data_IF_530824100016
#
_entry.id   IF_530824100016
#
_cell.length_a   1.000
_cell.length_b   1.000
_cell.length_c   1.000
_cell.angle_alpha   90.00
_cell.angle_beta   90.00
_cell.angle_gamma   90.00
#
_symmetry.space_group_name_H-M   'P 1'
#
loop_
_entity.id
_entity.type
_entity.pdbx_description
1 polymer ?
#
# COMPACT_ATOMS: atom_id res chain seq x y z
N UNK A 1 -17.59 6.86 1.95
CA UNK A 1 -17.93 6.37 3.22
C UNK A 1 -16.15 5.54 3.45
N UNK A 2 -15.08 5.60 4.85
CA UNK A 2 -14.12 4.81 4.65
C UNK A 2 -13.88 3.50 4.44
N UNK A 3 -15.03 2.85 4.60
CA UNK A 3 -15.36 1.39 4.31
C UNK A 3 -15.83 0.92 2.80
N UNK A 4 -17.05 1.37 2.07
CA UNK A 4 -17.93 1.35 1.64
C UNK A 4 -17.85 2.20 0.38
N UNK A 5 -17.69 1.35 -0.83
CA UNK A 5 -17.36 2.29 -2.29
C UNK A 5 -18.72 2.24 -2.91
N UNK A 6 -19.45 1.82 -1.88
CA UNK A 6 -21.33 2.06 -2.52
C UNK A 6 -22.04 3.27 -2.32
N UNK A 7 -22.73 3.89 -2.99
CA UNK A 7 -23.75 5.17 -2.35
C UNK A 7 -24.64 4.45 -1.19
N UNK A 8 -24.85 5.20 -0.17
CA UNK A 8 -25.93 4.89 0.70
C UNK A 8 -27.10 4.50 0.12
N UNK A 9 -27.91 4.52 -0.99
CA UNK A 9 -28.75 4.23 -2.00
C UNK A 9 -28.56 2.96 -2.10
N UNK A 10 -27.66 2.59 -2.78
CA UNK A 10 -26.95 0.94 -2.87
C UNK A 10 -26.77 0.01 -2.00
N UNK A 11 -26.46 0.49 -1.36
CA UNK A 11 -25.73 -0.33 0.50
C UNK A 11 -27.57 -0.58 0.88
N UNK A 12 -28.45 0.59 0.80
CA UNK A 12 -29.96 0.22 1.23
C UNK A 12 -30.90 -1.00 0.22
N UNK A 13 -30.50 -0.69 -1.00
CA UNK A 13 -31.15 -1.84 -1.77
C UNK A 13 -30.60 -3.13 -1.20
N UNK A 14 -28.94 -2.86 -1.32
CA UNK A 14 -28.21 -4.50 -1.24
C UNK A 14 -28.57 -5.01 0.04
N UNK A 15 -29.44 -4.28 1.41
CA UNK A 15 -29.43 -5.03 2.37
C UNK A 15 -31.13 -4.77 2.77
N UNK A 16 -31.72 -4.71 1.68
CA UNK A 16 -33.29 -4.68 1.93
C UNK A 16 -33.78 -3.20 2.85
N UNK A 17 -33.59 -2.46 2.83
CA UNK A 17 -33.46 -1.20 3.36
C UNK A 17 -33.32 0.00 2.44
N UNK A 18 -34.23 0.07 1.79
CA UNK A 18 -34.61 1.25 0.49
C UNK A 18 -34.16 2.37 0.99
N UNK A 19 -33.62 3.34 0.56
CA UNK A 19 -33.30 4.77 0.91
C UNK A 19 -34.75 5.44 0.17
N UNK A 20 -35.32 6.57 1.14
CA UNK A 20 -36.44 7.51 0.97
C UNK A 20 -36.26 8.21 0.13
N UNK A 21 -36.66 8.45 -1.37
CA UNK A 21 -36.47 9.37 -1.86
C UNK A 21 -37.17 11.46 -1.32
N UNK A 22 -36.65 12.13 -1.65
CA UNK A 22 -36.92 13.43 -1.07
C UNK A 22 -37.13 14.75 -2.15
N UNK A 23 -37.95 15.52 -2.58
CA UNK A 23 -37.58 16.78 -2.46
C UNK A 23 -37.59 18.00 -1.40
N UNK A 24 -36.14 18.11 -1.46
CA UNK A 24 -35.68 18.82 -0.55
C UNK A 24 -36.09 20.30 -0.45
N UNK A 25 -36.65 20.94 -1.18
CA UNK A 25 -37.79 21.85 -1.95
C UNK A 25 -39.29 22.07 -1.52
N UNK A 26 -39.15 20.88 -1.31
CA UNK A 26 -41.05 20.39 -1.20
C UNK A 26 -41.21 19.96 0.32
N UNK A 27 -40.28 19.71 0.88
CA UNK A 27 -40.83 17.98 1.97
C UNK A 27 -40.78 18.84 3.21
N UNK A 28 -41.76 18.25 3.82
CA UNK A 28 -41.87 18.79 5.62
C UNK A 28 -41.43 18.55 6.48
N UNK A 29 -41.14 19.05 7.41
CA UNK A 29 -40.30 18.74 8.64
C UNK A 29 -40.12 17.21 8.97
N UNK A 30 -41.66 16.71 9.11
CA UNK A 30 -41.66 15.32 9.71
C UNK A 30 -41.33 14.10 8.35
N UNK A 31 -41.27 14.78 6.92
CA UNK A 31 -41.06 13.76 6.05
C UNK A 31 -39.67 13.58 5.85
N UNK A 32 -39.02 15.04 6.23
CA UNK A 32 -37.26 15.13 6.25
C UNK A 32 -36.78 14.21 7.64
N UNK A 33 -37.10 14.55 8.81
CA UNK A 33 -37.11 13.34 9.87
C UNK A 33 -37.21 11.93 9.33
N UNK A 34 -38.43 11.60 8.63
CA UNK A 34 -38.30 10.16 8.48
C UNK A 34 -37.45 9.74 7.33
N UNK A 35 -36.75 10.82 6.71
CA UNK A 35 -35.55 10.54 5.53
C UNK A 35 -34.47 10.10 6.60
N UNK A 36 -34.03 11.36 7.38
CA UNK A 36 -32.63 11.36 8.21
C UNK A 36 -32.85 10.14 8.55
N UNK A 37 -33.99 9.61 9.51
CA UNK A 37 -33.94 8.46 9.89
C UNK A 37 -33.81 6.95 9.18
N UNK A 38 -34.39 7.24 8.21
CA UNK A 38 -33.91 5.95 7.11
C UNK A 38 -32.47 5.88 6.95
N UNK A 39 -31.58 6.78 6.56
CA UNK A 39 -30.69 7.21 6.35
C UNK A 39 -29.50 6.44 7.29
N UNK A 40 -30.21 6.98 8.67
CA UNK A 40 -29.20 5.95 10.00
C UNK A 40 -29.27 5.17 9.79
N UNK A 41 -30.72 4.01 9.62
CA UNK A 41 -31.11 2.85 9.71
C UNK A 41 -30.02 2.17 8.57
N UNK A 42 -30.20 2.62 7.27
CA UNK A 42 -29.10 1.98 6.08
C UNK A 42 -27.70 1.73 6.90
N UNK A 43 -27.46 3.01 6.99
CA UNK A 43 -26.04 3.02 8.14
C UNK A 43 -26.13 1.76 8.93
N UNK A 44 -26.46 1.73 10.16
CA UNK A 44 -26.73 0.90 11.13
C UNK A 44 -26.77 -0.39 10.42
N UNK A 45 -27.35 -0.82 9.71
CA UNK A 45 -27.70 -1.89 9.10
C UNK A 45 -26.07 -2.23 7.95
N UNK A 46 -25.57 -1.74 7.40
CA UNK A 46 -24.31 -1.90 6.91
C UNK A 46 -23.23 -2.10 7.86
N UNK A 47 -23.23 -1.36 8.85
CA UNK A 47 -22.23 -2.23 10.25
C UNK A 47 -22.08 -2.65 10.73
N UNK A 48 -23.79 -3.75 11.07
CA UNK A 48 -23.96 -4.47 11.29
C UNK A 48 -23.42 -6.24 10.32
N UNK A 49 -23.69 -5.57 9.08
CA UNK A 49 -23.50 -6.63 8.40
C UNK A 49 -21.67 -6.84 7.92
N UNK A 50 -21.20 -5.56 8.37
CA UNK A 50 -20.12 -5.43 7.77
C UNK A 50 -19.10 -6.04 9.26
N UNK A 51 -19.48 -6.06 10.44
CA UNK A 51 -19.15 -6.69 12.00
C UNK A 51 -19.41 -8.55 11.63
N UNK A 52 -20.17 -8.75 10.75
CA UNK A 52 -20.80 -10.43 10.39
C UNK A 52 -19.67 -10.53 9.79
N UNK A 53 -19.24 -10.01 8.87
CA UNK A 53 -17.95 -10.56 7.91
C UNK A 53 -16.59 -10.16 8.25
N UNK A 54 -16.64 -9.44 9.55
CA UNK A 54 -15.27 -9.71 9.87
C UNK A 54 -15.04 -10.79 10.83
N UNK A 55 -16.20 -11.11 11.55
CA UNK A 55 -16.31 -12.09 12.77
C UNK A 55 -16.60 -13.52 12.53
N UNK A 56 -17.35 -12.92 11.06
CA UNK A 56 -17.75 -14.49 10.07
C UNK A 56 -16.13 -15.33 9.73
N UNK A 57 -15.49 -14.03 9.10
CA UNK A 57 -14.19 -14.58 8.16
C UNK A 57 -12.83 -14.23 9.18
N UNK A 58 -13.40 -14.22 10.64
CA UNK A 58 -11.96 -13.99 11.58
C UNK A 58 -11.25 -12.97 10.97
N UNK A 59 -11.58 -11.74 10.30
CA UNK A 59 -11.05 -10.90 9.81
C UNK A 59 -9.58 -10.22 11.42
N UNK A 60 -10.90 -9.31 11.91
CA UNK A 60 -10.18 -8.92 13.02
C UNK A 60 -11.43 -7.98 14.12
N UNK A 61 -11.29 -7.38 14.60
CA UNK A 61 -12.14 -6.40 15.48
C UNK A 61 -12.39 -4.86 14.64
N UNK A 62 -13.63 -4.80 14.55
CA UNK A 62 -14.13 -2.99 13.43
C UNK A 62 -13.00 -2.12 13.95
N UNK A 63 -12.40 -1.58 13.68
CA UNK A 63 -11.45 -0.18 13.62
C UNK A 63 -12.18 0.88 12.98
N UNK A 64 -11.56 2.19 13.40
CA UNK A 64 -11.66 3.40 12.87
C UNK A 64 -11.66 3.63 10.70
N UNK A 65 -10.72 2.76 10.51
CA UNK A 65 -10.41 3.28 8.58
C UNK A 65 -10.01 1.73 8.47
N UNK A 66 -10.21 1.38 7.32
CA UNK A 66 -10.10 0.31 6.49
C UNK A 66 -8.28 -0.58 7.02
N UNK A 67 -7.34 0.86 6.69
CA UNK A 67 -6.07 0.58 7.23
C UNK A 67 -5.63 -0.27 8.64
N UNK A 68 -6.56 0.69 9.30
CA UNK A 68 -6.30 0.54 10.95
C UNK A 68 -6.66 -1.42 10.94
N UNK A 69 -8.17 -1.66 10.14
CA UNK A 69 -8.38 -2.91 10.47
C UNK A 69 -7.83 -3.81 9.57
N UNK A 70 -6.85 -3.57 8.46
CA UNK A 70 -6.15 -4.02 7.85
C UNK A 70 -5.12 -4.82 8.64
N UNK A 71 -4.32 -3.25 9.54
CA UNK A 71 -3.31 -3.75 10.67
C UNK A 71 -3.75 -4.73 11.77
N UNK A 72 -4.89 -4.30 12.39
CA UNK A 72 -5.44 -5.68 13.46
C UNK A 72 -5.51 -6.66 12.61
N UNK A 73 -5.92 -7.13 12.00
CA UNK A 73 -5.87 -8.03 10.89
C UNK A 73 -4.61 -9.17 10.82
N UNK A 74 -3.71 -8.29 10.59
CA UNK A 74 -2.39 -8.72 10.54
C UNK A 74 -1.56 -9.40 11.67
N UNK A 75 -1.70 -8.29 12.86
CA UNK A 75 -1.41 -8.11 13.77
C UNK A 75 -1.94 -9.52 14.72
N UNK A 76 -3.15 -10.03 14.63
CA UNK A 76 -4.00 -10.42 15.31
C UNK A 76 -3.79 -11.81 14.52
N UNK A 77 -3.80 -12.68 13.69
CA UNK A 77 -3.65 -13.77 12.80
C UNK A 77 -2.43 -13.84 11.84
N UNK A 78 -1.74 -12.96 11.53
CA UNK A 78 -0.67 -13.35 10.72
C UNK A 78 1.08 -12.81 11.59
N UNK A 79 0.97 -12.27 12.50
CA UNK A 79 2.61 -11.92 12.58
C UNK A 79 3.07 -12.83 13.54
N UNK A 80 3.52 -13.62 12.96
CA UNK A 80 4.46 -15.03 12.94
C UNK A 80 6.27 -14.13 13.07
N UNK A 81 6.42 -13.31 12.86
CA UNK A 81 7.57 -12.93 12.72
C UNK A 81 7.99 -11.46 14.14
N UNK A 82 8.42 -11.22 14.72
CA UNK A 82 9.01 -10.55 15.42
C UNK A 82 9.47 -9.26 15.14
N UNK A 83 9.17 -8.02 14.52
CA UNK A 83 9.69 -7.19 13.65
C UNK A 83 10.01 -6.51 14.58
N UNK A 84 10.94 -5.41 14.45
CA UNK A 84 11.94 -5.02 15.54
C UNK A 84 12.24 -3.31 14.85
N UNK A 85 11.91 -2.41 15.86
CA UNK A 85 11.68 -0.65 15.32
C UNK A 85 12.70 -0.49 16.29
N UNK A 86 13.74 0.38 15.45
CA UNK A 86 14.88 0.94 16.02
C UNK A 86 14.49 2.34 15.68
N UNK A 87 15.40 3.18 16.48
CA UNK A 87 15.90 5.25 16.83
C UNK A 87 16.99 5.64 15.99
N UNK A 88 17.45 4.70 15.35
CA UNK A 88 18.97 5.45 14.38
C UNK A 88 18.36 6.61 13.20
N UNK A 89 18.51 7.42 13.45
CA UNK A 89 18.18 8.49 12.66
C UNK A 89 18.85 8.97 11.31
N UNK A 90 19.53 8.50 11.12
CA UNK A 90 20.35 8.22 9.63
C UNK A 90 20.15 7.02 9.43
N UNK A 91 19.24 6.17 9.64
CA UNK A 91 19.14 4.90 8.89
C UNK A 91 17.48 5.42 8.58
N UNK A 92 17.19 6.08 8.95
CA UNK A 92 15.11 6.92 9.10
C UNK A 92 15.47 7.49 8.28
N UNK A 93 16.25 8.36 8.18
CA UNK A 93 16.59 9.20 7.18
C UNK A 93 16.54 8.73 5.69
N UNK A 94 17.51 7.96 5.51
CA UNK A 94 17.88 7.33 4.17
C UNK A 94 16.17 6.07 3.62
N UNK A 95 15.95 5.55 4.74
CA UNK A 95 14.41 4.70 4.71
C UNK A 95 13.78 5.86 3.92
N UNK A 96 13.11 7.29 4.86
CA UNK A 96 12.00 8.20 4.11
C UNK A 96 12.65 8.36 2.85
N UNK A 97 14.34 8.51 2.76
CA UNK A 97 14.83 9.07 1.24
C UNK A 97 14.79 7.96 0.51
N UNK A 98 14.80 6.85 0.35
CA UNK A 98 14.12 6.05 -0.25
C UNK A 98 12.92 5.29 -1.01
N UNK A 99 11.50 5.98 0.17
CA UNK A 99 10.40 5.40 0.16
C UNK A 99 9.64 6.05 -1.10
N UNK A 100 9.37 5.57 -2.33
CA UNK A 100 8.55 6.27 -3.47
C UNK A 100 7.21 5.65 -3.69
N UNK A 101 6.73 6.51 -4.29
CA UNK A 101 5.23 5.93 -5.28
C UNK A 101 5.52 5.13 -6.17
N UNK A 102 4.57 4.68 -7.20
CA UNK A 102 4.22 4.34 -8.56
C UNK A 102 5.13 5.28 -9.64
N UNK A 103 5.40 4.68 -10.52
CA UNK A 103 5.89 5.23 -11.58
C UNK A 103 4.45 5.86 -12.64
N UNK A 104 4.36 6.84 -12.70
CA UNK A 104 3.10 7.57 -13.62
C UNK A 104 4.03 8.95 -14.12
N UNK A 105 4.18 8.76 -15.53
CA UNK A 105 4.97 9.57 -16.34
C UNK A 105 4.00 9.73 -17.83
N UNK A 106 3.80 10.81 -18.13
CA UNK A 106 4.13 10.36 -20.11
C UNK A 106 5.10 10.21 -21.04
N UNK A 107 4.68 8.96 -21.27
CA UNK A 107 5.67 8.50 -22.58
C UNK A 107 5.62 9.22 -23.53
N UNK A 108 4.40 9.62 -24.38
CA UNK A 108 4.53 9.94 -25.20
C UNK A 108 3.22 11.73 -25.46
N UNK A 109 3.62 12.62 -26.13
CA UNK A 109 2.88 13.81 -26.61
C UNK A 109 2.27 13.90 -28.19
N UNK A 110 0.64 13.87 -27.88
CA UNK A 110 0.33 14.33 -29.10
C UNK A 110 -0.67 13.12 -29.70
N UNK A 111 -1.32 13.00 -30.62
CA UNK A 111 -2.38 11.99 -31.23
C UNK A 111 -1.73 10.81 -31.73
N UNK A 112 -2.19 9.44 -31.47
CA UNK A 112 -1.54 8.41 -32.07
C UNK A 112 -3.12 7.70 -32.64
N UNK A 113 -3.46 8.69 -33.95
CA UNK A 113 -4.48 7.80 -34.62
C UNK A 113 -3.77 6.68 -35.47
N UNK A 114 -4.45 5.62 -35.80
CA UNK A 114 -4.01 4.34 -36.71
C UNK A 114 -3.22 3.19 -36.12
N UNK A 115 -3.22 3.14 -34.70
CA UNK A 115 -2.36 1.87 -34.07
C UNK A 115 -3.42 1.28 -33.08
N UNK A 116 -3.05 0.11 -33.41
CA UNK A 116 -3.83 -0.62 -31.91
C UNK A 116 -3.28 -0.65 -30.65
N UNK A 117 -3.52 -0.14 -29.50
CA UNK A 117 -3.95 0.05 -28.23
C UNK A 117 -3.83 -1.27 -27.30
N UNK A 118 -2.91 -1.70 -26.52
CA UNK A 118 -3.24 -2.69 -25.59
C UNK A 118 -3.04 -2.09 -23.87
N UNK A 119 -4.04 -2.28 -23.46
CA UNK A 119 -4.20 -1.75 -21.75
C UNK A 119 -3.78 -3.39 -20.68
N UNK A 120 -2.50 -3.38 -20.20
CA UNK A 120 -2.31 -4.36 -19.50
C UNK A 120 -1.99 -3.86 -17.85
N UNK A 121 -2.98 -4.46 -17.31
CA UNK A 121 -2.69 -4.18 -15.73
C UNK A 121 -2.18 -5.12 -14.96
N UNK A 122 -1.62 -5.33 -13.79
CA UNK A 122 -1.07 -5.97 -12.65
C UNK A 122 -2.45 -6.74 -11.99
N UNK A 123 -2.58 -7.90 -11.79
CA UNK A 123 -3.63 -8.50 -10.82
C UNK A 123 -3.25 -7.95 -9.37
N UNK A 124 -3.66 -6.96 -8.83
CA UNK A 124 -3.05 -6.83 -7.31
C UNK A 124 -1.52 -6.80 -6.91
N UNK A 125 -1.04 -6.03 -7.72
CA UNK A 125 0.31 -5.72 -7.77
C UNK A 125 1.18 -5.54 -6.43
N UNK A 126 0.46 -4.35 -5.37
CA UNK A 126 1.19 -4.85 -4.14
C UNK A 126 1.10 -6.09 -3.53
N UNK A 127 -0.13 -6.58 -3.07
CA UNK A 127 -0.49 -8.07 -2.90
C UNK A 127 0.56 -8.72 -3.27
N UNK A 128 0.77 -8.82 -4.67
CA UNK A 128 1.64 -9.99 -5.58
C UNK A 128 3.20 -9.97 -4.86
N UNK A 129 3.25 -8.49 -4.72
CA UNK A 129 4.93 -8.32 -3.91
C UNK A 129 5.17 -8.75 -2.75
N UNK A 130 4.38 -8.32 -2.16
CA UNK A 130 3.70 -8.61 -0.86
C UNK A 130 4.23 -10.44 -0.23
N UNK A 131 3.30 -11.44 -1.48
CA UNK A 131 3.05 -12.49 -1.30
C UNK A 131 4.54 -13.42 -1.82
N UNK A 132 4.77 -12.67 -2.81
CA UNK A 132 6.38 -13.39 -3.41
C UNK A 132 7.69 -13.01 -2.34
N UNK A 133 7.69 -11.78 -1.95
CA UNK A 133 8.88 -10.95 -1.40
C UNK A 133 9.49 -11.21 0.25
N UNK A 134 10.86 -10.97 0.33
CA UNK A 134 10.94 -11.16 1.67
C UNK A 134 11.34 -9.39 2.34
N UNK A 135 11.04 -9.61 3.30
CA UNK A 135 11.11 -7.90 3.55
C UNK A 135 11.97 -7.76 4.78
N UNK A 136 12.26 -6.25 5.28
CA UNK A 136 13.61 -6.10 6.54
C UNK A 136 12.42 -6.28 7.78
N UNK A 137 13.04 -7.25 8.55
CA UNK A 137 12.01 -6.74 10.08
C UNK A 137 13.28 -6.43 11.46
N UNK A 138 14.01 -6.31 10.54
CA UNK A 138 15.35 -5.56 11.95
C UNK A 138 16.80 -4.90 11.39
N UNK A 139 16.72 -3.97 11.52
CA UNK A 139 18.19 -3.09 11.54
C UNK A 139 19.25 -4.19 11.99
N UNK A 140 20.39 -4.16 11.31
CA UNK A 140 21.29 -4.51 11.21
C UNK A 140 22.30 -3.34 11.64
N UNK A 141 22.76 -3.30 10.70
CA UNK A 141 24.02 -1.96 10.64
C UNK A 141 23.65 -0.72 9.70
N UNK A 142 24.51 0.43 9.94
CA UNK A 142 24.96 1.17 9.15
C UNK A 142 26.37 1.14 9.10
N UNK A 143 26.76 1.60 7.46
CA UNK A 143 28.00 1.54 7.31
C UNK A 143 28.18 2.93 6.32
N UNK A 144 29.06 3.77 6.83
CA UNK A 144 29.57 5.23 6.13
C UNK A 144 30.47 4.63 5.17
N UNK A 145 31.23 5.46 4.16
CA UNK A 145 31.93 5.07 3.30
C UNK A 145 32.01 3.61 2.78
N UNK A 146 30.71 3.12 2.39
CA UNK A 146 30.66 1.91 1.32
C UNK A 146 31.77 1.67 0.44
N UNK A 147 31.50 0.69 -0.36
CA UNK A 147 31.77 0.16 -1.59
C UNK A 147 31.06 -0.75 -2.42
N UNK A 148 31.25 -0.97 -3.60
CA UNK A 148 30.66 -1.77 -4.56
C UNK A 148 30.40 -2.86 -4.17
N UNK A 149 31.94 -3.52 -3.66
CA UNK A 149 32.21 -4.88 -3.29
C UNK A 149 31.12 -5.02 -1.76
N UNK A 150 31.25 -4.03 -0.53
CA UNK A 150 30.34 -4.51 0.54
C UNK A 150 29.59 -4.42 0.26
N UNK A 151 28.75 -3.66 -0.56
CA UNK A 151 27.24 -3.63 -1.50
C UNK A 151 27.00 -4.85 -2.04
N UNK A 152 27.57 -5.42 -2.91
CA UNK A 152 27.47 -6.67 -3.76
C UNK A 152 27.38 -7.90 -2.32
N UNK A 153 28.07 -7.77 -1.25
CA UNK A 153 28.34 -8.86 -0.39
C UNK A 153 27.22 -8.59 0.59
N UNK A 154 26.62 -7.58 1.01
CA UNK A 154 25.49 -7.40 1.79
C UNK A 154 24.14 -8.08 1.02
N UNK A 155 24.06 -7.43 -0.11
CA UNK A 155 22.59 -7.89 -1.04
C UNK A 155 22.16 -9.29 -1.08
N UNK A 156 23.23 -10.05 -0.60
CA UNK A 156 23.69 -11.82 -1.08
C UNK A 156 22.71 -12.24 -0.04
N UNK A 157 22.49 -11.71 0.87
CA UNK A 157 22.01 -12.13 2.22
C UNK A 157 21.16 -11.47 3.08
N UNK A 158 21.29 -9.72 2.71
CA UNK A 158 20.39 -8.73 3.51
C UNK A 158 19.91 -8.01 2.85
N UNK A 159 18.52 -7.56 3.00
CA UNK A 159 17.84 -5.87 2.67
C UNK A 159 18.83 -5.07 3.12
N UNK A 160 19.13 -3.99 1.62
CA UNK A 160 19.81 -3.04 1.82
C UNK A 160 18.99 -1.60 1.40
N UNK A 161 19.38 -0.81 2.27
CA UNK A 161 19.26 0.76 1.39
C UNK A 161 20.75 1.54 1.13
N UNK A 162 20.89 2.09 0.42
CA UNK A 162 22.00 2.25 0.15
C UNK A 162 21.93 3.81 -0.75
N UNK A 163 22.95 4.95 -0.38
CA UNK A 163 22.94 6.01 -1.03
C UNK A 163 24.06 6.14 -2.07
N UNK A 164 23.47 6.27 -3.45
CA UNK A 164 24.81 5.78 -4.18
C UNK A 164 24.66 7.11 -5.54
N UNK A 165 26.09 7.13 -6.14
CA UNK A 165 25.83 7.62 -7.45
C UNK A 165 25.83 6.82 -8.60
N UNK A 166 24.75 7.23 -9.37
CA UNK A 166 24.04 6.23 -10.07
C UNK A 166 25.06 7.16 -11.75
N UNK A 167 25.29 6.30 -12.57
CA UNK A 167 25.39 6.96 -13.95
C UNK A 167 24.15 5.94 -14.74
N UNK A 168 23.67 6.64 -15.74
CA UNK A 168 22.28 5.63 -16.33
C UNK A 168 21.98 6.71 -17.76
N UNK A 169 22.24 6.01 -18.57
CA UNK A 169 21.30 6.42 -19.94
C UNK A 169 19.59 6.07 -20.09
N UNK A 170 19.20 5.05 -18.78
CA UNK A 170 17.52 4.88 -18.29
C UNK A 170 17.19 5.40 -17.70
N UNK A 171 15.77 5.85 -17.77
CA UNK A 171 14.87 6.45 -16.68
C UNK A 171 14.59 4.93 -15.44
N UNK A 172 15.41 4.76 -14.86
CA UNK A 172 14.82 3.53 -14.30
C UNK A 172 15.05 3.80 -12.89
N UNK A 173 15.70 5.11 -12.40
CA UNK A 173 15.32 5.20 -10.99
C UNK A 173 14.84 6.45 -10.39
N UNK A 174 13.25 6.39 -9.60
CA UNK A 174 12.98 7.51 -8.85
C UNK A 174 13.37 7.97 -8.31
N UNK A 175 13.59 10.00 -8.40
CA UNK A 175 13.90 10.79 -7.51
C UNK A 175 12.73 11.88 -7.27
N UNK A 176 12.80 11.59 -6.13
CA UNK A 176 12.09 12.90 -5.24
C UNK A 176 12.84 14.67 -5.66
N UNK A 177 12.07 15.26 -6.21
CA UNK A 177 12.07 16.71 -6.42
C UNK A 177 11.41 17.49 -5.87
N UNK A 178 10.59 18.44 -6.71
CA UNK A 178 9.03 18.76 -6.51
C UNK A 178 8.29 18.16 -7.05
N UNK A 179 8.14 16.80 -7.97
CA UNK A 179 7.69 15.90 -8.42
C UNK A 179 8.86 14.80 -8.30
N UNK A 180 8.35 13.51 -8.60
CA UNK A 180 8.48 12.25 -8.75
C UNK A 180 9.78 12.43 -10.14
N UNK A 181 10.86 12.26 -10.34
CA UNK A 181 11.54 12.04 -11.82
C UNK A 181 12.07 11.19 -12.05
N UNK A 182 12.45 10.56 -13.22
CA UNK A 182 13.09 9.33 -13.50
C UNK A 182 14.42 9.85 -14.46
N UNK A 183 14.91 10.60 -14.25
CA UNK A 183 16.30 11.22 -14.93
C UNK A 183 17.29 10.62 -14.92
N UNK A 184 18.17 10.77 -16.17
CA UNK A 184 19.12 10.14 -16.91
C UNK A 184 20.44 10.94 -16.51
N UNK A 185 21.53 10.53 -17.13
CA UNK A 185 22.95 10.91 -16.82
C UNK A 185 23.12 10.48 -15.07
N UNK A 186 24.33 11.38 -14.53
CA UNK A 186 25.07 10.95 -13.31
C UNK A 186 24.36 11.81 -11.97
N UNK A 187 23.84 11.50 -11.12
CA UNK A 187 22.70 11.62 -9.88
C UNK A 187 23.25 10.94 -8.95
N UNK A 188 22.87 11.55 -7.21
CA UNK A 188 23.24 11.03 -6.50
C UNK A 188 21.78 10.62 -6.17
N UNK A 189 21.38 9.11 -5.94
CA UNK A 189 19.81 9.17 -5.43
C UNK A 189 20.16 7.90 -3.63
N UNK A 190 19.07 7.49 -3.22
CA UNK A 190 18.64 6.67 -2.05
C UNK A 190 17.93 5.30 -3.05
N UNK A 191 18.65 4.24 -2.82
CA UNK A 191 17.76 2.58 -3.23
C UNK A 191 17.49 1.87 -2.39
N UNK A 192 16.81 1.18 -2.58
CA UNK A 192 16.27 -0.25 -1.98
C UNK A 192 17.00 -1.22 -2.58
N UNK A 193 16.71 -2.84 -2.26
CA UNK A 193 17.43 -3.73 -2.25
C UNK A 193 16.88 -4.23 -4.04
N UNK A 194 15.68 -3.97 -5.09
CA UNK A 194 15.55 -4.36 -6.04
C UNK A 194 16.21 -3.52 -6.34
N UNK A 195 16.08 -2.12 -6.27
CA UNK A 195 16.36 -0.79 -7.65
C UNK A 195 18.13 -0.72 -7.16
N UNK A 196 19.15 -1.39 -6.64
CA UNK A 196 20.44 -1.50 -6.07
C UNK A 196 20.80 -2.81 -7.10
N UNK A 197 20.05 -3.91 -6.64
CA UNK A 197 19.93 -5.00 -7.86
C UNK A 197 20.10 -4.51 -9.05
N UNK A 198 19.33 -4.47 -9.84
CA UNK A 198 18.81 -3.70 -11.19
C UNK A 198 20.33 -3.36 -11.36
N UNK A 199 20.58 -2.20 -10.49
CA UNK A 199 21.81 -0.74 -10.66
C UNK A 199 23.22 -1.52 -10.84
N UNK A 200 23.10 -2.66 -10.34
CA UNK A 200 24.34 -3.61 -10.35
C UNK A 200 24.76 -4.28 -11.66
N UNK A 201 23.46 -5.34 -12.19
CA UNK A 201 23.52 -5.67 -12.87
C UNK A 201 23.31 -5.18 -14.41
N UNK A 202 23.54 -3.65 -14.47
CA UNK A 202 23.57 -2.81 -15.77
C UNK A 202 24.95 -1.95 -15.17
N UNK A 203 25.45 -1.87 -14.42
CA UNK A 203 26.83 -1.46 -14.11
C UNK A 203 26.84 0.11 -14.09
N UNK A 204 25.13 0.79 -13.52
CA UNK A 204 24.89 1.83 -13.18
C UNK A 204 25.52 2.72 -12.16
N UNK A 205 25.75 1.75 -11.35
CA UNK A 205 26.63 2.84 -9.76
C UNK A 205 28.35 2.84 -10.09
N UNK A 206 28.67 4.00 -10.29
CA UNK A 206 29.63 4.62 -10.00
C UNK A 206 30.02 4.87 -8.30
N UNK A 207 29.51 4.86 -7.41
CA UNK A 207 30.24 5.23 -5.78
C UNK A 207 29.57 5.03 -5.17
N UNK A 208 29.16 4.37 -3.78
CA UNK A 208 28.68 4.25 -2.57
C UNK A 208 28.91 5.04 -1.90
N UNK A 209 27.68 5.65 -1.15
CA UNK A 209 28.19 6.25 0.45
C UNK A 209 27.70 5.76 1.20
N UNK A 210 26.56 5.48 1.60
CA UNK A 210 25.90 4.77 2.97
C UNK A 210 25.23 3.86 2.58
N UNK A 211 25.52 2.46 3.53
CA UNK A 211 24.80 1.49 3.55
C UNK A 211 24.46 1.14 4.81
N UNK A 212 22.81 0.77 4.82
CA UNK A 212 22.19 -0.11 5.98
C UNK A 212 21.53 -1.23 5.36
N UNK A 213 21.98 -1.87 6.27
CA UNK A 213 21.28 -3.38 6.34
C UNK A 213 20.50 -3.98 7.21
N UNK A 214 19.60 -5.10 6.69
CA UNK A 214 18.35 -5.28 7.42
C UNK A 214 18.58 -7.03 7.07
N UNK A 215 18.13 -6.94 8.39
CA UNK A 215 17.34 -9.06 8.25
C UNK A 215 15.92 -9.24 7.75
N UNK A 216 15.97 -10.19 7.10
CA UNK A 216 14.10 -10.06 6.05
C UNK A 216 14.22 -11.52 6.35
N UNK A 217 12.59 -11.32 6.24
CA UNK A 217 11.49 -12.70 6.59
C UNK A 217 10.81 -12.11 5.32
N UNK A 218 9.83 -13.45 5.24
CA UNK A 218 8.65 -13.49 4.43
C UNK A 218 6.98 -13.42 5.23
N UNK A 219 7.12 -11.68 5.66
CA UNK A 219 6.20 -11.68 6.73
C UNK A 219 5.10 -11.60 6.18
N UNK A 220 4.33 -11.03 4.82
CA UNK A 220 2.97 -10.81 4.85
C UNK A 220 2.54 -12.31 3.70
N UNK A 221 3.24 -13.37 3.73
CA UNK A 221 2.64 -14.24 2.64
C UNK A 221 1.18 -14.91 3.17
N UNK A 222 1.44 -15.46 4.26
CA UNK A 222 -0.04 -15.74 5.37
C UNK A 222 -1.15 -14.78 4.96
N UNK A 223 -1.06 -13.81 5.34
CA UNK A 223 -1.88 -12.80 5.50
C UNK A 223 -2.25 -12.32 3.46
N UNK A 224 -1.71 -12.15 2.91
CA UNK A 224 -1.63 -12.21 1.36
C UNK A 224 -2.58 -13.54 0.91
N UNK A 225 -2.15 -14.88 1.22
CA UNK A 225 -2.82 -15.96 1.07
C UNK A 225 -4.05 -15.88 1.42
N UNK A 226 -4.88 -15.43 2.41
CA UNK A 226 -5.75 -15.55 3.00
C UNK A 226 -6.63 -14.78 2.54
N UNK A 227 -6.55 -13.30 2.52
CA UNK A 227 -7.21 -12.37 1.69
C UNK A 227 -7.22 -12.67 0.37
N UNK A 228 -6.38 -12.92 -0.46
CA UNK A 228 -6.31 -13.15 -1.98
C UNK A 228 -7.65 -14.52 -2.06
N UNK A 229 -7.76 -15.48 -1.07
CA UNK A 229 -8.25 -16.76 -1.49
C UNK A 229 -9.70 -16.44 -0.96
N UNK A 230 -10.51 -15.36 0.30
CA UNK A 230 -11.20 -15.27 0.47
C UNK A 230 -11.79 -14.19 -0.43
N UNK A 231 -11.09 -13.15 -1.09
CA UNK A 231 -11.59 -12.29 -2.44
C UNK A 231 -12.07 -13.11 -3.47
N UNK A 232 -11.25 -14.24 -3.69
CA UNK A 232 -11.37 -15.38 -4.77
C UNK A 232 -13.07 -16.06 -4.85
N UNK A 233 -13.17 -16.19 -3.59
CA UNK A 233 -14.31 -16.87 -2.90
C UNK A 233 -15.67 -15.81 -3.15
N UNK A 234 -15.64 -14.60 -2.93
CA UNK A 234 -16.57 -13.64 -2.96
C UNK A 234 -17.05 -13.26 -4.19
N UNK A 235 -15.64 -13.43 -4.95
CA UNK A 235 -15.93 -12.81 -6.55
C UNK A 235 -16.86 -14.13 -6.76
N UNK A 236 -16.35 -15.53 -6.91
CA UNK A 236 -17.21 -16.92 -7.43
C UNK A 236 -18.60 -16.74 -7.52
N UNK A 237 -18.55 -16.24 -6.05
CA UNK A 237 -20.28 -16.20 -5.08
C UNK A 237 -20.82 -14.91 -5.79
N UNK A 238 -20.23 -13.85 -6.23
CA UNK A 238 -20.92 -12.70 -6.81
C UNK A 238 -21.09 -11.89 -6.01
N UNK A 239 -20.40 -12.05 -4.78
CA UNK A 239 -21.07 -10.49 -3.27
C UNK A 239 -19.83 -9.85 -3.35
N UNK A 240 -19.82 -8.68 -4.34
CA UNK A 240 -18.91 -7.73 -5.04
C UNK A 240 -18.91 -6.82 -3.61
N UNK A 241 -19.31 -6.22 -2.67
CA UNK A 241 -19.07 -5.92 -1.49
C UNK A 241 -17.93 -6.27 -1.16
N UNK A 242 -18.06 -7.55 -0.48
CA UNK A 242 -17.27 -8.36 0.06
C UNK A 242 -15.36 -8.71 -0.45
N UNK A 243 -16.07 -8.72 -2.16
CA UNK A 243 -14.90 -8.62 -2.87
C UNK A 243 -14.19 -7.57 -2.82
N UNK A 244 -14.58 -6.20 -2.83
CA UNK A 244 -13.92 -4.97 -2.45
C UNK A 244 -13.55 -4.73 -1.39
N UNK A 245 -14.59 -5.74 -0.45
CA UNK A 245 -13.73 -5.63 1.27
C UNK A 245 -12.38 -6.06 1.48
N UNK A 246 -12.09 -7.52 0.92
CA UNK A 246 -11.07 -8.16 0.82
C UNK A 246 -9.71 -7.52 -0.04
N UNK A 247 -10.01 -6.65 -1.43
CA UNK A 247 -9.37 -6.14 -1.91
C UNK A 247 -8.50 -4.70 -1.26
N UNK A 248 -9.71 -3.95 -0.83
CA UNK A 248 -9.47 -2.96 0.19
C UNK A 248 -8.01 -3.27 1.05
N UNK A 249 -8.93 -4.47 2.55
CA UNK A 249 -7.98 -5.21 3.31
C UNK A 249 -6.55 -4.94 2.56
N UNK A 250 -6.12 -6.15 1.97
CA UNK A 250 -4.89 -6.40 0.72
C UNK A 250 -4.33 -4.87 0.68
N UNK A 251 -4.80 -4.05 -0.21
CA UNK A 251 -4.18 -3.16 -0.66
C UNK A 251 -3.88 -2.08 0.26
N UNK A 252 -4.39 -1.59 1.82
CA UNK A 252 -4.19 -1.14 2.75
C UNK A 252 -2.86 -1.23 3.63
N UNK A 253 -2.73 -2.66 4.01
CA UNK A 253 -1.39 -3.05 4.81
C UNK A 253 -0.60 -2.39 4.54
N UNK A 254 0.05 -2.34 3.52
CA UNK A 254 1.63 -1.95 3.12
C UNK A 254 1.36 -0.37 3.49
N UNK A 255 0.46 0.26 3.01
CA UNK A 255 0.39 1.97 3.24
C UNK A 255 0.65 1.69 4.85
N UNK A 256 -0.06 1.12 5.69
CA UNK A 256 0.35 1.14 7.24
C UNK A 256 1.92 0.96 7.41
N UNK A 257 2.41 0.28 6.86
CA UNK A 257 4.26 0.12 7.02
C UNK A 257 5.12 0.84 7.02
N UNK A 258 3.98 2.28 5.75
CA UNK A 258 4.86 3.10 5.34
C UNK A 258 4.19 4.28 6.17
N UNK A 259 3.60 4.38 7.10
CA UNK A 259 2.82 5.69 7.83
C UNK A 259 4.07 6.07 8.15
N UNK A 260 4.03 8.12 7.91
CA UNK A 260 4.37 8.79 9.00
C UNK A 260 4.09 8.84 10.41
N UNK A 261 5.00 9.20 11.36
CA UNK A 261 4.61 9.84 12.71
C UNK A 261 3.83 11.01 12.90
N UNK A 262 2.94 10.77 13.72
CA UNK A 262 2.80 12.25 13.84
C UNK A 262 3.91 13.20 14.94
N UNK A 263 4.60 14.60 14.43
CA UNK A 263 4.96 15.49 15.26
C UNK A 263 3.84 15.76 16.11
N UNK A 264 4.11 15.96 16.96
CA UNK A 264 2.98 16.64 18.00
C UNK A 264 4.15 17.71 18.08
N UNK A 265 3.98 18.83 17.55
CA UNK A 265 4.19 20.63 18.32
C UNK A 265 3.78 20.88 19.11
N UNK A 266 4.02 21.14 20.30
CA UNK A 266 3.47 21.47 21.68
C UNK A 266 3.18 23.38 20.75
N UNK A 267 1.90 23.35 21.05
CA UNK A 267 1.47 24.95 20.83
C UNK A 267 1.67 25.87 22.11
#
# INVERSE_FOLDING_TARGET
MNWFAESLKQIGERLGVPKIRIDFAKCTESELSMYCKRDVEILLAAYKDFVRFLEGNKISRLCFTIGSTAMACYLLNYYDHKIYIHNNSEAIDLERASYRGGRVECFYLGEKSDETFYALDVNSLYPAVMYHGSFPVKYLTCTERGSVENLKRCLKTEAVIAKVLIETDEPAYAVKRDRTIFPVGRFWTVLCTPELVYALCHNHIVEVKDIITYETASIFTRYVKRLYTLRQDFKSANVKTYENICKLLLNSLYGKFGQRAEVWKKI
#
